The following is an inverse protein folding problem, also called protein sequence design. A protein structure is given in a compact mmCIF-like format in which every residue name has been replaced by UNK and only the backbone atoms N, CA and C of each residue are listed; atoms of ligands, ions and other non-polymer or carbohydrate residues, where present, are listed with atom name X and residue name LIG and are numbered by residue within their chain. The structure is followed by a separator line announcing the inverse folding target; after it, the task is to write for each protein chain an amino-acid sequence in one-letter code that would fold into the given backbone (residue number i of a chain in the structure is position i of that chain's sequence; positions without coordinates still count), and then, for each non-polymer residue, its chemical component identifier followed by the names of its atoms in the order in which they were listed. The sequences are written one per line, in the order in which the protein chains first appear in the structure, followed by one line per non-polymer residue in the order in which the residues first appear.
data_IF_928828645782
#
_entry.id   IF_928828645782
#
_cell.length_a   1.000
_cell.length_b   1.000
_cell.length_c   1.000
_cell.angle_alpha   90.00
_cell.angle_beta   90.00
_cell.angle_gamma   90.00
#
_symmetry.space_group_name_H-M   'P 1'
#
loop_
_entity.id
_entity.type
_entity.pdbx_description
1 polymer ?
#
# COMPACT_ATOMS: atom_id res chain seq x y z
N UNK A 1 14.68 43.12 48.88
CA UNK A 1 13.16 43.09 48.84
C UNK A 1 12.92 42.08 48.46
N UNK A 2 11.39 41.26 48.73
CA UNK A 2 11.37 39.76 49.05
C UNK A 2 9.87 40.06 47.95
N UNK A 3 9.86 38.86 46.85
CA UNK A 3 8.49 38.24 46.38
C UNK A 3 9.24 36.52 46.50
N UNK A 4 8.13 36.09 46.99
CA UNK A 4 7.03 35.50 46.73
C UNK A 4 6.41 35.45 45.11
N UNK A 5 6.47 33.91 44.68
CA UNK A 5 5.72 32.94 45.44
C UNK A 5 5.69 31.54 43.89
N UNK A 6 5.20 30.36 43.90
CA UNK A 6 5.63 29.58 45.20
C UNK A 6 6.15 27.89 44.89
N UNK A 7 5.67 26.82 45.28
CA UNK A 7 5.96 26.02 45.25
C UNK A 7 5.04 25.16 44.00
N UNK A 8 5.13 24.47 43.00
CA UNK A 8 4.42 22.69 42.93
C UNK A 8 5.69 21.44 42.59
N UNK A 9 5.11 20.46 43.47
CA UNK A 9 5.74 19.20 43.36
C UNK A 9 5.54 18.11 42.14
N UNK A 10 6.52 17.78 41.97
CA UNK A 10 6.27 16.41 40.74
C UNK A 10 6.30 15.35 41.54
N UNK A 11 4.77 14.51 41.79
CA UNK A 11 4.17 14.07 42.74
C UNK A 11 5.10 12.40 42.33
N UNK A 12 5.50 11.75 42.87
CA UNK A 12 5.91 10.24 42.78
C UNK A 12 4.45 9.33 42.62
N UNK A 13 4.27 9.14 41.38
CA UNK A 13 3.16 8.24 40.32
C UNK A 13 4.02 7.17 39.93
N UNK A 14 3.81 6.40 41.25
CA UNK A 14 4.11 4.37 40.89
C UNK A 14 3.05 3.68 39.86
N UNK A 15 3.60 4.20 38.66
CA UNK A 15 3.21 3.35 37.46
C UNK A 15 3.56 2.27 37.53
N UNK A 16 2.61 2.06 37.64
CA UNK A 16 3.62 -0.34 37.22
C UNK A 16 2.82 -0.71 35.71
N UNK A 17 4.44 -0.88 35.02
CA UNK A 17 4.33 -1.92 33.84
C UNK A 17 3.02 -1.92 32.58
N UNK A 18 3.26 -0.48 31.94
CA UNK A 18 2.70 -1.04 30.59
C UNK A 18 3.60 0.44 29.76
N UNK A 19 4.23 -0.18 28.70
CA UNK A 19 5.38 0.69 27.86
C UNK A 19 6.39 -0.05 27.25
N UNK A 20 6.45 -1.58 27.11
CA UNK A 20 7.64 -2.02 26.83
C UNK A 20 7.79 -2.42 25.01
N UNK A 21 6.57 -1.03 24.36
CA UNK A 21 6.37 -1.26 22.75
C UNK A 21 6.55 -0.17 22.20
N UNK A 22 6.91 0.65 22.98
CA UNK A 22 7.29 2.28 22.82
C UNK A 22 9.11 2.97 23.52
N UNK A 23 9.91 2.12 23.55
CA UNK A 23 11.23 2.01 24.09
C UNK A 23 11.56 2.84 22.52
N UNK A 24 11.18 4.13 22.02
CA UNK A 24 11.75 4.82 21.13
C UNK A 24 13.62 5.32 21.72
N UNK A 25 14.53 4.33 21.94
CA UNK A 25 15.44 5.04 21.92
C UNK A 25 15.84 6.41 21.55
N UNK A 26 15.39 8.00 22.43
CA UNK A 26 15.77 9.03 21.60
C UNK A 26 17.47 9.11 22.14
N UNK A 27 18.01 8.50 21.54
CA UNK A 27 19.41 8.41 20.92
C UNK A 27 19.67 9.41 19.71
N UNK A 28 19.21 10.43 20.03
CA UNK A 28 19.35 11.72 18.52
C UNK A 28 20.99 11.21 18.41
N UNK A 29 21.65 10.90 17.41
CA UNK A 29 22.92 10.88 17.63
C UNK A 29 23.31 11.75 17.47
N UNK A 30 24.41 11.89 18.68
CA UNK A 30 24.93 13.79 18.46
C UNK A 30 25.77 14.29 17.18
N UNK A 31 24.69 15.15 16.83
CA UNK A 31 25.35 15.83 15.11
C UNK A 31 26.42 16.92 16.01
N UNK A 32 26.61 16.44 16.81
CA UNK A 32 27.73 17.94 17.19
C UNK A 32 29.45 16.97 18.05
N UNK A 33 29.22 15.67 17.77
CA UNK A 33 30.75 15.04 17.56
C UNK A 33 31.37 15.83 16.60
N UNK A 34 32.48 16.69 17.52
CA UNK A 34 33.18 17.58 17.00
C UNK A 34 33.21 17.85 14.96
N UNK A 35 33.31 18.44 14.68
CA UNK A 35 32.90 18.80 13.12
C UNK A 35 34.53 18.23 13.05
N UNK A 36 35.01 18.02 11.75
CA UNK A 36 36.13 17.66 11.63
C UNK A 36 37.12 18.86 11.13
N UNK A 37 38.35 19.19 11.70
CA UNK A 37 39.33 19.63 11.90
C UNK A 37 40.03 20.10 10.33
N UNK A 38 40.12 19.32 9.84
CA UNK A 38 40.26 19.74 7.97
C UNK A 38 39.39 19.22 7.04
N UNK A 39 39.58 19.99 6.15
CA UNK A 39 38.61 19.75 4.79
C UNK A 39 38.57 18.54 4.35
N UNK A 40 39.52 17.53 4.09
CA UNK A 40 39.99 16.39 3.62
C UNK A 40 38.90 15.39 4.99
N UNK A 41 38.58 15.58 5.85
CA UNK A 41 38.02 14.69 6.82
C UNK A 41 36.90 15.05 6.89
N UNK A 42 35.87 16.34 6.69
CA UNK A 42 34.42 16.60 6.08
C UNK A 42 34.03 16.16 5.17
N UNK A 43 35.45 16.25 4.06
CA UNK A 43 34.90 15.00 2.83
C UNK A 43 34.58 13.41 3.04
N UNK A 44 35.46 12.78 3.94
CA UNK A 44 35.68 11.63 3.88
C UNK A 44 34.68 10.94 4.80
N UNK A 45 33.94 12.00 6.18
CA UNK A 45 32.70 11.76 6.48
C UNK A 45 31.62 11.69 6.11
N UNK A 46 31.17 13.27 5.04
CA UNK A 46 30.38 13.25 4.40
C UNK A 46 30.20 12.02 3.07
N UNK A 47 30.87 11.06 2.56
CA UNK A 47 31.13 10.67 1.90
C UNK A 47 30.74 8.95 2.26
N UNK A 48 31.30 8.94 3.79
CA UNK A 48 30.81 7.81 4.19
C UNK A 48 29.35 7.71 5.02
N UNK A 49 28.34 9.20 5.14
CA UNK A 49 27.38 9.29 5.53
C UNK A 49 26.17 8.89 4.13
N UNK A 50 26.90 9.19 2.78
CA UNK A 50 26.42 9.34 1.51
C UNK A 50 26.66 7.82 1.47
N UNK A 51 27.96 6.89 1.77
CA UNK A 51 27.56 5.37 1.22
C UNK A 51 26.56 4.35 2.30
N UNK A 52 26.45 5.27 3.55
CA UNK A 52 25.85 4.16 4.30
C UNK A 52 24.66 4.24 4.25
N UNK A 53 23.67 6.09 3.80
CA UNK A 53 22.43 6.03 3.13
C UNK A 53 22.41 5.29 1.93
N UNK A 54 23.03 4.80 1.06
CA UNK A 54 22.91 4.06 -0.44
C UNK A 54 23.14 2.38 0.34
N UNK A 55 23.72 2.20 1.06
CA UNK A 55 23.78 0.73 2.53
C UNK A 55 22.93 0.48 2.62
N UNK A 56 21.74 1.36 3.37
CA UNK A 56 20.54 0.82 4.03
C UNK A 56 19.44 0.95 2.80
N UNK A 57 19.25 2.00 1.70
CA UNK A 57 18.81 2.04 0.85
C UNK A 57 18.47 0.56 -0.21
N UNK A 58 19.82 0.49 -0.51
CA UNK A 58 19.96 -1.16 -1.09
C UNK A 58 19.20 -2.26 -0.32
N UNK A 59 19.75 -2.64 1.10
CA UNK A 59 19.31 -3.79 1.87
C UNK A 59 17.44 -3.92 1.74
N UNK A 60 17.31 -2.40 2.28
CA UNK A 60 15.58 -2.44 2.40
C UNK A 60 15.07 -2.78 0.96
N UNK A 61 15.72 -2.04 -0.29
CA UNK A 61 14.89 -2.52 -1.49
C UNK A 61 15.26 -3.71 -1.92
N UNK A 62 16.24 -4.45 -1.64
CA UNK A 62 16.72 -6.10 -2.17
C UNK A 62 15.75 -6.88 -1.06
N UNK A 63 15.38 -6.90 -0.11
CA UNK A 63 14.86 -7.13 1.24
C UNK A 63 13.23 -7.10 1.00
N UNK A 64 13.16 -6.59 0.61
CA UNK A 64 11.64 -6.36 0.05
C UNK A 64 11.04 -6.92 -1.53
N UNK A 65 12.56 -6.60 -2.49
CA UNK A 65 12.30 -7.24 -4.00
C UNK A 65 12.09 -8.75 -3.69
N UNK A 66 12.96 -9.62 -3.16
CA UNK A 66 12.95 -10.75 -3.09
C UNK A 66 11.97 -11.54 -2.75
N UNK A 67 11.24 -11.28 -1.44
CA UNK A 67 10.35 -11.96 -0.65
C UNK A 67 8.75 -11.66 -1.66
N UNK A 68 8.69 -10.38 -1.74
CA UNK A 68 7.38 -10.05 -2.69
C UNK A 68 7.53 -10.67 -4.09
N UNK A 69 8.69 -10.83 -4.66
CA UNK A 69 9.55 -11.46 -5.82
C UNK A 69 8.60 -13.22 -5.47
N UNK A 70 8.91 -13.88 -4.62
CA UNK A 70 8.25 -15.06 -4.38
C UNK A 70 6.57 -15.42 -4.25
N UNK A 71 5.92 -14.21 -3.41
CA UNK A 71 4.62 -14.19 -3.20
C UNK A 71 4.28 -13.71 -4.44
N UNK A 72 4.40 -12.94 -5.70
CA UNK A 72 4.22 -12.75 -6.77
C UNK A 72 4.49 -14.32 -7.87
N UNK A 73 5.17 -14.70 -7.58
CA UNK A 73 5.48 -16.42 -8.55
C UNK A 73 4.32 -17.34 -7.67
N UNK A 74 4.56 -17.31 -6.60
CA UNK A 74 2.93 -18.41 -6.08
C UNK A 74 1.86 -17.63 -6.30
N UNK A 75 1.53 -16.59 -6.37
CA UNK A 75 -0.11 -15.94 -6.80
C UNK A 75 -0.14 -16.30 -8.72
N UNK A 76 1.22 -15.66 -9.25
CA UNK A 76 1.00 -16.67 -10.41
C UNK A 76 0.75 -18.06 -11.16
N UNK A 77 0.98 -18.82 -10.05
CA UNK A 77 1.02 -20.31 -10.57
C UNK A 77 -0.42 -20.87 -9.74
N UNK A 78 -0.46 -20.33 -8.77
CA UNK A 78 -1.95 -20.41 -8.17
C UNK A 78 -3.18 -19.78 -9.00
N UNK A 79 -3.02 -18.63 -9.89
CA UNK A 79 -3.99 -18.00 -11.08
C UNK A 79 -3.48 -19.28 -11.89
N UNK A 80 -2.37 -19.16 -12.63
CA UNK A 80 -2.76 -20.31 -13.66
C UNK A 80 -3.30 -22.06 -13.66
N UNK A 81 -3.07 -22.40 -12.61
CA UNK A 81 -3.88 -23.73 -11.64
C UNK A 81 -5.40 -22.87 -11.49
N UNK A 82 -5.86 -22.41 -10.99
CA UNK A 82 -7.37 -21.56 -11.29
C UNK A 82 -7.59 -21.42 -12.18
N UNK A 83 -6.68 -20.96 -13.76
CA UNK A 83 -7.72 -20.51 -15.09
C UNK A 83 -7.47 -22.24 -15.60
N UNK A 84 -6.69 -23.43 -15.48
CA UNK A 84 -6.89 -24.45 -15.95
C UNK A 84 -7.75 -25.05 -15.84
N UNK A 85 -8.21 -24.77 -14.09
CA UNK A 85 -8.77 -25.90 -13.44
C UNK A 85 -10.31 -25.46 -13.91
N UNK A 86 -10.68 -23.96 -13.66
CA UNK A 86 -11.98 -23.23 -14.07
C UNK A 86 -12.10 -23.69 -15.94
N UNK A 87 -10.91 -24.05 -16.95
CA UNK A 87 -11.21 -24.10 -18.03
C UNK A 87 -11.48 -25.63 -18.40
N UNK A 88 -10.79 -26.38 -17.32
CA UNK A 88 -11.91 -27.70 -17.23
C UNK A 88 -13.03 -28.57 -16.88
N UNK A 89 -13.46 -27.53 -16.13
CA UNK A 89 -14.37 -27.01 -15.47
C UNK A 89 -15.98 -25.87 -16.44
N UNK A 90 -15.08 -25.71 -17.72
CA UNK A 90 -16.03 -25.77 -18.64
C UNK A 90 -16.05 -26.36 -20.00
N UNK A 91 -14.95 -26.84 -20.18
CA UNK A 91 -14.99 -28.21 -20.93
C UNK A 91 -15.05 -29.29 -20.77
N UNK A 92 -15.59 -29.60 -19.39
CA UNK A 92 -16.49 -31.03 -18.66
C UNK A 92 -17.95 -30.89 -18.39
N UNK A 93 -18.54 -29.32 -18.69
CA UNK A 93 -20.27 -29.42 -18.84
C UNK A 93 -20.70 -29.34 -20.14
N UNK A 94 -21.21 -30.02 -20.17
CA UNK A 94 -22.31 -30.19 -21.31
C UNK A 94 -23.06 -28.86 -21.13
N UNK A 95 -23.56 -28.33 -22.66
CA UNK A 95 -23.96 -27.49 -22.87
C UNK A 95 -24.79 -26.58 -21.77
N UNK A 96 -24.26 -25.29 -20.92
CA UNK A 96 -25.00 -24.77 -19.62
C UNK A 96 -26.08 -24.04 -20.21
N UNK A 97 -27.10 -23.77 -19.56
CA UNK A 97 -28.32 -23.28 -19.88
C UNK A 97 -27.98 -21.59 -19.62
N UNK A 98 -28.66 -20.85 -19.92
CA UNK A 98 -28.09 -19.27 -19.94
C UNK A 98 -27.71 -18.66 -18.74
N UNK A 99 -28.70 -18.40 -17.87
CA UNK A 99 -28.37 -17.85 -16.18
C UNK A 99 -27.18 -18.43 -15.84
N UNK A 100 -27.15 -20.22 -15.84
CA UNK A 100 -26.00 -21.12 -15.21
C UNK A 100 -24.18 -20.34 -16.14
N UNK A 101 -24.36 -19.91 -17.27
CA UNK A 101 -23.41 -19.72 -17.76
C UNK A 101 -22.54 -18.49 -17.37
N UNK A 102 -23.92 -17.21 -16.96
CA UNK A 102 -23.43 -16.02 -17.11
C UNK A 102 -22.75 -15.54 -15.15
N UNK A 103 -23.02 -16.71 -14.90
CA UNK A 103 -22.52 -16.16 -13.00
C UNK A 103 -20.59 -16.79 -13.24
N UNK A 104 -20.71 -18.14 -14.03
CA UNK A 104 -19.99 -18.62 -14.00
C UNK A 104 -18.58 -17.99 -14.73
N UNK A 105 -19.18 -17.07 -15.89
CA UNK A 105 -18.32 -16.44 -16.61
C UNK A 105 -18.02 -15.21 -15.95
N UNK A 106 -18.79 -14.55 -15.42
CA UNK A 106 -18.74 -13.31 -14.14
C UNK A 106 -17.46 -14.00 -13.24
N UNK A 107 -17.83 -15.24 -12.36
CA UNK A 107 -16.48 -15.60 -11.62
C UNK A 107 -15.00 -15.77 -12.47
N UNK A 108 -15.25 -16.75 -12.91
CA UNK A 108 -13.82 -16.40 -13.98
C UNK A 108 -12.75 -15.39 -13.92
N UNK A 109 -13.67 -14.20 -14.64
CA UNK A 109 -13.48 -12.81 -15.37
C UNK A 109 -12.79 -12.34 -13.89
N UNK A 110 -13.57 -12.25 -12.42
CA UNK A 110 -12.86 -11.67 -11.31
C UNK A 110 -12.16 -12.56 -11.00
N UNK A 111 -11.94 -13.80 -11.00
CA UNK A 111 -10.83 -14.48 -10.61
C UNK A 111 -9.63 -14.03 -11.22
N UNK A 112 -9.33 -13.51 -12.45
CA UNK A 112 -8.58 -12.48 -13.45
C UNK A 112 -8.16 -11.32 -13.14
N UNK A 113 -8.76 -10.80 -13.27
CA UNK A 113 -8.79 -8.91 -12.89
C UNK A 113 -8.45 -8.77 -11.21
N UNK A 114 -8.91 -9.69 -10.34
CA UNK A 114 -8.00 -9.56 -9.23
C UNK A 114 -6.76 -9.49 -9.00
N UNK A 115 -6.57 -10.53 -9.29
CA UNK A 115 -4.51 -10.69 -9.41
C UNK A 115 -3.71 -10.04 -9.83
N UNK A 116 -4.46 -9.81 -10.94
CA UNK A 116 -3.47 -8.64 -12.25
C UNK A 116 -3.48 -7.52 -11.59
N UNK A 117 -4.69 -6.62 -10.96
CA UNK A 117 -4.97 -5.73 -10.42
C UNK A 117 -3.88 -5.55 -8.96
N UNK A 118 -3.84 -6.69 -8.68
CA UNK A 118 -2.78 -6.17 -7.20
C UNK A 118 -1.42 -6.07 -7.61
N UNK A 119 -0.79 -6.84 -8.79
CA UNK A 119 0.23 -6.81 -9.42
C UNK A 119 0.63 -5.53 -9.81
N UNK A 120 -0.35 -5.11 -10.56
CA UNK A 120 -0.06 -3.63 -10.96
C UNK A 120 0.25 -2.66 -10.14
N UNK A 121 -1.02 -2.64 -9.24
CA UNK A 121 -0.95 -1.88 -7.67
C UNK A 121 0.62 -2.07 -7.05
N UNK A 122 1.30 -3.07 -7.35
CA UNK A 122 2.55 -3.48 -6.37
C UNK A 122 3.39 -2.92 -7.13
N UNK A 123 3.37 -2.82 -8.57
CA UNK A 123 4.05 -2.73 -9.47
C UNK A 123 4.76 -0.80 -9.22
N UNK A 124 3.90 -0.36 -9.21
CA UNK A 124 3.31 1.21 -9.28
C UNK A 124 4.71 1.36 -7.50
N UNK A 125 3.97 0.66 -6.60
CA UNK A 125 4.53 1.18 -5.31
C UNK A 125 5.69 0.33 -4.95
N UNK A 126 6.51 -0.06 -6.28
CA UNK A 126 8.03 -1.07 -5.84
C UNK A 126 9.14 0.76 -6.93
N UNK A 127 7.96 1.57 -7.63
CA UNK A 127 9.14 2.71 -8.23
C UNK A 127 8.78 3.99 -7.27
N UNK A 128 8.39 4.07 -6.20
CA UNK A 128 8.19 5.28 -5.42
C UNK A 128 9.18 6.57 -5.46
N UNK A 129 9.17 7.38 -6.14
CA UNK A 129 9.46 8.27 -6.68
C UNK A 129 9.09 9.59 -5.54
N UNK A 130 7.97 9.53 -5.24
CA UNK A 130 7.27 10.65 -4.84
C UNK A 130 5.95 9.90 -3.95
N UNK A 131 5.90 9.55 -2.87
CA UNK A 131 4.84 8.57 -2.17
C UNK A 131 3.75 9.01 -1.79
N UNK A 132 3.46 10.80 -1.76
CA UNK A 132 1.73 11.27 -1.22
C UNK A 132 1.31 10.97 -3.04
N UNK A 133 1.65 11.72 -4.22
CA UNK A 133 1.02 11.69 -5.35
C UNK A 133 0.68 10.33 -5.79
N UNK A 134 1.92 9.30 -5.25
CA UNK A 134 1.79 7.71 -6.25
C UNK A 134 0.91 7.18 -5.49
N UNK A 135 0.77 7.28 -4.22
CA UNK A 135 -0.94 6.48 -3.51
C UNK A 135 -1.94 7.30 -3.93
N UNK A 136 -2.23 8.10 -4.55
CA UNK A 136 -3.43 8.74 -5.21
C UNK A 136 -3.73 7.63 -6.65
N UNK A 137 -2.74 8.18 -7.65
CA UNK A 137 -2.35 6.88 -8.18
C UNK A 137 -2.94 5.21 -8.23
N UNK A 138 -2.25 4.98 -7.04
CA UNK A 138 -2.56 3.99 -6.13
C UNK A 138 -4.10 3.49 -6.40
N UNK A 139 -4.54 4.71 -5.57
CA UNK A 139 -6.37 4.22 -5.12
C UNK A 139 -7.14 3.96 -6.95
N UNK A 140 -6.84 5.12 -7.62
CA UNK A 140 -7.32 5.30 -9.23
C UNK A 140 -7.31 3.35 -9.76
N UNK A 141 -6.26 3.07 -9.58
CA UNK A 141 -5.53 1.66 -10.22
C UNK A 141 -6.27 0.30 -9.36
N UNK A 142 -6.38 0.90 -8.52
CA UNK A 142 -7.81 0.00 -7.44
C UNK A 142 -9.00 0.03 -7.87
N UNK A 143 -9.45 0.41 -9.39
CA UNK A 143 -10.52 0.39 -9.42
C UNK A 143 -11.27 -0.57 -10.23
N UNK A 144 -10.82 -0.93 -10.87
CA UNK A 144 -10.77 -2.50 -11.42
C UNK A 144 -11.20 -3.71 -11.11
N UNK A 145 -10.65 -3.97 -9.95
CA UNK A 145 -10.41 -5.54 -8.71
C UNK A 145 -12.15 -5.13 -8.35
N UNK A 146 -12.48 -3.69 -8.06
CA UNK A 146 -13.53 -3.39 -7.08
C UNK A 146 -14.74 -3.62 -8.50
N UNK A 147 -14.81 -2.91 -9.62
CA UNK A 147 -15.56 -3.20 -10.57
C UNK A 147 -15.69 -4.83 -10.92
N UNK A 148 -14.59 -5.29 -11.04
CA UNK A 148 -14.70 -6.49 -11.25
C UNK A 148 -15.37 -7.60 -10.38
N UNK A 149 -15.44 -7.16 -8.74
CA UNK A 149 -16.15 -7.78 -7.64
C UNK A 149 -17.94 -7.53 -7.92
N UNK A 150 -18.44 -6.37 -7.94
CA UNK A 150 -19.21 -5.38 -7.73
C UNK A 150 -20.42 -6.01 -9.07
N UNK A 151 -19.38 -6.08 -10.33
CA UNK A 151 -20.38 -7.08 -11.67
C UNK A 151 -20.80 -8.70 -10.94
N UNK A 152 -19.81 -9.29 -10.68
CA UNK A 152 -19.77 -10.50 -10.24
C UNK A 152 -20.88 -10.94 -8.82
N UNK A 153 -21.22 -9.98 -8.04
CA UNK A 153 -22.53 -9.88 -7.16
C UNK A 153 -23.74 -9.16 -7.69
N UNK A 154 -23.53 -8.53 -8.62
CA UNK A 154 -24.75 -7.89 -9.21
C UNK A 154 -24.86 -8.57 -10.20
N UNK A 155 -24.32 -9.55 -10.65
CA UNK A 155 -25.42 -10.87 -11.41
C UNK A 155 -25.20 -12.50 -10.57
N UNK A 156 -24.93 -12.45 -9.14
CA UNK A 156 -25.01 -13.43 -8.26
C UNK A 156 -25.86 -13.31 -7.40
N UNK A 157 -27.09 -11.81 -7.14
CA UNK A 157 -27.25 -11.53 -5.74
C UNK A 157 -28.44 -10.33 -6.59
N UNK A 158 -29.05 -10.87 -7.81
CA UNK A 158 -29.96 -9.46 -8.15
C UNK A 158 -30.61 -8.63 -7.12
N UNK A 159 -31.57 -8.98 -5.98
CA UNK A 159 -32.16 -8.25 -4.91
C UNK A 159 -30.82 -7.33 -4.35
N UNK A 160 -29.52 -7.50 -4.41
CA UNK A 160 -28.47 -6.70 -3.99
C UNK A 160 -27.92 -5.34 -5.37
N UNK A 161 -28.15 -6.09 -6.16
CA UNK A 161 -27.77 -5.26 -7.15
C UNK A 161 -28.01 -3.33 -7.00
N UNK A 162 -29.37 -3.00 -6.74
CA UNK A 162 -29.34 -1.48 -6.52
C UNK A 162 -27.80 -0.99 -5.43
N UNK A 163 -27.85 -1.70 -4.78
CA UNK A 163 -26.82 -1.26 -3.20
C UNK A 163 -25.43 -1.29 -3.50
N UNK A 164 -25.36 -2.25 -4.27
CA UNK A 164 -24.04 -2.57 -5.05
C UNK A 164 -23.64 -1.58 -6.01
N UNK A 165 -24.53 -1.36 -7.27
CA UNK A 165 -24.81 -0.30 -8.16
C UNK A 165 -24.19 1.32 -7.32
N UNK A 166 -25.01 1.79 -6.41
CA UNK A 166 -25.18 2.73 -5.78
C UNK A 166 -23.36 3.08 -5.06
N UNK A 167 -23.00 1.85 -4.48
CA UNK A 167 -21.28 1.75 -3.61
C UNK A 167 -20.38 1.91 -4.55
N UNK A 168 -20.85 2.02 -5.87
CA UNK A 168 -19.97 1.77 -7.14
C UNK A 168 -19.74 3.26 -7.85
N UNK A 169 -20.87 3.83 -7.71
CA UNK A 169 -21.10 5.30 -7.80
C UNK A 169 -20.34 6.50 -7.20
N UNK A 170 -20.67 6.21 -5.52
CA UNK A 170 -19.96 6.66 -4.32
C UNK A 170 -18.35 6.79 -4.74
N UNK A 171 -17.47 5.28 -5.09
CA UNK A 171 -16.86 4.41 -5.28
C UNK A 171 -15.99 5.83 -6.80
N UNK A 172 -16.74 5.86 -7.27
CA UNK A 172 -16.08 6.77 -8.82
C UNK A 172 -15.96 8.52 -8.53
N UNK A 173 -17.24 8.97 -7.65
CA UNK A 173 -16.75 10.60 -7.19
C UNK A 173 -16.08 10.32 -6.18
N UNK A 174 -15.49 9.75 -5.27
CA UNK A 174 -14.07 9.19 -4.63
C UNK A 174 -13.17 8.91 -5.33
N UNK A 175 -12.97 8.52 -6.51
CA UNK A 175 -11.31 8.28 -7.52
C UNK A 175 -11.67 9.57 -7.85
N UNK A 176 -12.63 10.38 -8.59
CA UNK A 176 -12.54 11.61 -9.17
C UNK A 176 -12.02 12.56 -8.27
N UNK A 177 -12.03 12.74 -6.87
CA UNK A 177 -11.46 13.85 -5.98
C UNK A 177 -10.12 13.42 -5.49
N UNK A 178 -9.74 12.01 -5.65
CA UNK A 178 -8.27 11.44 -5.57
C UNK A 178 -7.19 12.14 -6.63
N UNK A 179 -7.91 12.17 -7.60
CA UNK A 179 -7.56 12.34 -9.78
C UNK A 179 -7.56 14.00 -9.34
N UNK A 180 -8.51 14.90 -8.68
CA UNK A 180 -8.26 16.47 -8.69
C UNK A 180 -7.26 16.74 -7.76
N UNK A 181 -6.66 16.44 -6.53
CA UNK A 181 -6.33 16.27 -5.42
C UNK A 181 -4.51 16.01 -6.26
N UNK A 182 -4.66 14.80 -7.00
CA UNK A 182 -3.26 14.28 -7.85
C UNK A 182 -2.78 15.51 -8.77
N UNK A 183 -4.01 15.79 -9.45
CA UNK A 183 -3.57 17.20 -10.43
C UNK A 183 -3.71 18.01 -9.73
N UNK A 184 -3.44 19.02 -8.74
CA UNK A 184 -3.31 19.80 -8.03
C UNK A 184 -1.83 19.77 -7.60
N UNK A 185 -1.37 18.73 -6.86
CA UNK A 185 -0.15 18.63 -5.85
C UNK A 185 1.29 18.41 -7.77
N UNK A 186 0.25 18.42 -9.06
CA UNK A 186 1.14 17.80 -9.98
C UNK A 186 1.37 19.18 -10.73
N UNK A 187 0.14 20.42 -11.01
CA UNK A 187 0.28 21.65 -11.49
C UNK A 187 1.22 22.62 -10.43
N UNK A 188 1.34 22.13 -9.09
CA UNK A 188 2.01 23.20 -7.90
C UNK A 188 1.14 24.33 -7.18
N UNK A 189 -0.06 23.39 -7.53
CA UNK A 189 -1.29 24.46 -6.30
C UNK A 189 -0.64 24.30 -5.06
N UNK A 190 -1.30 25.10 -3.89
CA UNK A 190 -0.37 25.45 -2.63
C UNK A 190 -0.42 23.86 -1.97
#
# INVERSE_FOLDING_TARGET
MRRHWEASSPEKVSGRRAGAFFRVETEVPRIFDTPPASINDRKAFIRDRIRKSDQQDWKFRHSISDRTRWIWMGTYVLFMWGCIWALRQNILVERPTGPELAWRAGLALAAATVPLSVAQAVGHCRYFVRPAQQAQVVRIVFMVPIYSVAFFLGLRFPHWRLRITAAREVYEAYAIYCFLHYLIGFLGGP
#
